data_IF_971508290180
#
_entry.id   IF_971508290180
#
_cell.length_a   1.000
_cell.length_b   1.000
_cell.length_c   1.000
_cell.angle_alpha   90.00
_cell.angle_beta   90.00
_cell.angle_gamma   90.00
#
_symmetry.space_group_name_H-M   'P 1'
#
loop_
_entity.id
_entity.type
_entity.pdbx_description
1 polymer ?
#
# COMPACT_ATOMS: atom_id res chain seq x y z
N UNK A 1 17.48 -28.26 0.43
CA UNK A 1 17.71 -27.27 -0.18
C UNK A 1 17.18 -26.57 1.04
N UNK A 2 18.47 -26.14 1.80
CA UNK A 2 18.30 -24.86 2.85
C UNK A 2 18.09 -23.58 2.76
N UNK A 3 16.75 -22.86 2.65
CA UNK A 3 16.90 -21.53 1.56
C UNK A 3 16.41 -20.99 3.39
N UNK A 4 16.45 -21.70 4.71
CA UNK A 4 15.81 -20.94 5.91
C UNK A 4 16.62 -19.73 6.52
N UNK A 5 17.70 -19.35 6.46
CA UNK A 5 18.20 -18.07 6.79
C UNK A 5 18.74 -16.99 5.97
N UNK A 6 18.17 -16.86 5.16
CA UNK A 6 18.61 -15.75 4.22
C UNK A 6 17.06 -15.01 3.98
N UNK A 7 17.01 -13.81 4.89
CA UNK A 7 15.86 -13.17 5.17
C UNK A 7 15.56 -12.16 3.14
N UNK A 8 16.26 -11.88 2.41
CA UNK A 8 16.79 -11.23 1.32
C UNK A 8 16.55 -12.25 0.38
N UNK A 9 16.68 -13.59 0.55
CA UNK A 9 15.76 -14.75 0.23
C UNK A 9 14.88 -15.11 -0.17
N UNK A 10 14.06 -15.16 1.06
CA UNK A 10 12.97 -15.61 1.84
C UNK A 10 11.97 -14.20 1.11
N UNK A 11 12.34 -12.93 0.77
CA UNK A 11 11.29 -11.76 0.70
C UNK A 11 11.52 -12.17 -1.13
N UNK A 12 12.93 -12.32 -1.34
CA UNK A 12 12.74 -12.84 -2.95
C UNK A 12 11.59 -13.70 -3.64
N UNK A 13 11.79 -14.85 -2.91
CA UNK A 13 11.07 -15.67 -3.43
C UNK A 13 9.28 -15.82 -2.77
N UNK A 14 9.52 -15.16 -1.69
CA UNK A 14 7.72 -14.68 -1.42
C UNK A 14 6.86 -13.90 -2.18
N UNK A 15 8.04 -12.91 -3.11
CA UNK A 15 7.82 -11.79 -3.88
C UNK A 15 7.27 -12.58 -5.14
N UNK A 16 8.43 -13.15 -5.57
CA UNK A 16 7.89 -14.27 -6.62
C UNK A 16 7.11 -14.63 -7.05
N UNK A 17 6.66 -15.75 -5.59
CA UNK A 17 5.76 -16.63 -5.73
C UNK A 17 4.12 -15.39 -5.36
N UNK A 18 3.92 -14.49 -5.07
CA UNK A 18 2.98 -13.46 -5.32
C UNK A 18 3.04 -12.83 -6.51
N UNK A 19 3.85 -12.24 -6.97
CA UNK A 19 3.75 -11.52 -8.46
C UNK A 19 3.21 -13.11 -9.15
N UNK A 20 3.32 -14.35 -9.25
CA UNK A 20 3.25 -15.31 -10.06
C UNK A 20 1.37 -15.84 -9.97
N UNK A 21 1.69 -15.53 -8.73
CA UNK A 21 -0.10 -15.61 -7.94
C UNK A 21 -1.29 -14.83 -8.77
N UNK A 22 -0.92 -13.36 -8.31
CA UNK A 22 -1.49 -12.20 -8.88
C UNK A 22 -1.67 -12.63 -10.52
N UNK A 23 -0.57 -12.84 -11.14
CA UNK A 23 -0.40 -12.86 -12.93
C UNK A 23 -1.73 -13.68 -13.30
N UNK A 24 -1.64 -14.84 -12.75
CA UNK A 24 -2.48 -16.05 -12.82
C UNK A 24 -4.28 -15.37 -12.37
N UNK A 25 -4.30 -14.67 -11.38
CA UNK A 25 -5.27 -13.90 -11.18
C UNK A 25 -5.93 -13.24 -12.15
N UNK A 26 -5.15 -12.49 -12.56
CA UNK A 26 -5.16 -11.57 -13.93
C UNK A 26 -5.73 -12.59 -14.69
N UNK A 27 -5.37 -13.92 -14.98
CA UNK A 27 -5.93 -14.87 -16.49
C UNK A 27 -6.94 -15.23 -15.88
N UNK A 28 -7.35 -15.27 -14.71
CA UNK A 28 -8.67 -15.94 -14.23
C UNK A 28 -8.74 -17.10 -13.32
N UNK A 29 -7.50 -17.05 -13.34
CA UNK A 29 -7.46 -18.59 -11.84
C UNK A 29 -6.66 -17.72 -10.75
N UNK A 30 -7.54 -18.04 -9.49
CA UNK A 30 -7.35 -17.84 -9.00
C UNK A 30 -7.18 -18.84 -7.47
N UNK A 31 -6.93 -20.03 -7.83
CA UNK A 31 -6.51 -20.82 -6.98
C UNK A 31 -5.18 -20.83 -6.09
N UNK A 32 -3.98 -20.47 -6.88
CA UNK A 32 -3.00 -20.32 -6.67
C UNK A 32 -2.42 -19.02 -5.56
N UNK A 33 -3.43 -17.93 -5.37
CA UNK A 33 -3.97 -17.16 -4.53
C UNK A 33 -4.31 -17.37 -2.92
N UNK A 34 -5.44 -18.18 -3.30
CA UNK A 34 -6.03 -19.04 -2.21
C UNK A 34 -5.58 -19.99 -1.52
N UNK A 35 -4.80 -20.84 -2.38
CA UNK A 35 -3.43 -21.51 -1.70
C UNK A 35 -2.10 -20.82 -0.98
N UNK A 36 -2.07 -19.92 -1.38
CA UNK A 36 -1.21 -19.21 -0.82
C UNK A 36 -1.53 -18.19 0.72
N UNK A 37 -2.68 -18.25 0.56
CA UNK A 37 -3.58 -17.28 1.93
C UNK A 37 -3.76 -17.96 2.99
N UNK A 38 -4.22 -19.26 2.44
CA UNK A 38 -4.25 -20.29 4.14
C UNK A 38 -5.65 -20.06 4.22
N UNK A 39 -6.15 -20.50 5.24
CA UNK A 39 -7.27 -20.76 5.70
C UNK A 39 -8.30 -19.14 6.18
N UNK A 40 -8.78 -18.78 4.91
CA UNK A 40 -9.02 -17.25 4.75
C UNK A 40 -9.82 -16.50 5.83
N UNK A 41 -10.08 -16.20 7.13
CA UNK A 41 -11.11 -15.86 8.13
C UNK A 41 -10.26 -14.78 8.58
N UNK A 42 -8.66 -14.66 8.59
CA UNK A 42 -8.33 -13.99 9.75
C UNK A 42 -7.24 -13.07 8.73
N UNK A 43 -6.90 -13.20 7.65
CA UNK A 43 -5.85 -12.43 6.73
C UNK A 43 -6.12 -11.25 6.73
N UNK A 44 -5.04 -10.09 8.24
CA UNK A 44 -5.20 -9.07 8.44
C UNK A 44 -4.83 -8.08 6.69
N UNK A 45 -4.01 -8.63 5.49
CA UNK A 45 -3.77 -8.24 4.22
C UNK A 45 -4.63 -7.74 3.68
N UNK A 46 -5.95 -8.74 3.44
CA UNK A 46 -7.16 -8.78 3.01
C UNK A 46 -8.01 -7.71 3.48
N UNK A 47 -7.77 -7.56 5.15
CA UNK A 47 -8.63 -6.86 5.69
C UNK A 47 -8.35 -5.14 5.39
N UNK A 48 -7.09 -5.15 5.47
CA UNK A 48 -6.39 -3.77 4.86
C UNK A 48 -6.68 -3.56 3.64
N UNK A 49 -6.40 -4.26 2.56
CA UNK A 49 -6.71 -4.17 1.20
C UNK A 49 -8.33 -3.42 0.66
N UNK A 50 -9.14 -4.60 1.25
CA UNK A 50 -10.49 -4.05 1.48
C UNK A 50 -10.84 -2.94 2.46
N UNK A 51 -10.41 -2.29 3.07
CA UNK A 51 -10.46 -0.90 3.84
C UNK A 51 -10.15 0.45 3.04
N UNK A 52 -8.68 0.02 2.58
CA UNK A 52 -8.45 0.83 1.17
C UNK A 52 -9.25 0.90 0.15
N UNK A 53 -10.28 0.02 -0.22
CA UNK A 53 -10.75 -0.02 -1.89
C UNK A 53 -11.81 1.11 -1.22
N UNK A 54 -12.38 0.46 0.45
CA UNK A 54 -13.67 1.47 0.93
C UNK A 54 -13.35 2.70 1.03
N UNK A 55 -11.75 3.01 1.42
CA UNK A 55 -11.58 4.41 1.60
C UNK A 55 -11.35 5.29 0.12
N UNK A 56 -11.00 5.13 -0.83
CA UNK A 56 -10.84 5.19 -2.18
C UNK A 56 -12.05 5.41 -2.72
N UNK A 57 -13.37 4.80 -2.58
CA UNK A 57 -14.59 5.06 -2.96
C UNK A 57 -15.36 6.17 -1.58
N UNK A 58 -14.95 5.88 -0.81
CA UNK A 58 -15.53 7.50 -0.35
C UNK A 58 -14.66 8.42 -0.24
N UNK A 59 -13.68 8.54 -0.84
CA UNK A 59 -12.68 9.89 -1.40
C UNK A 59 -13.21 10.13 -3.13
N UNK A 60 -13.99 9.48 -3.72
CA UNK A 60 -14.56 9.49 -4.94
C UNK A 60 -15.87 10.19 -4.90
N UNK A 61 -16.45 9.69 -3.36
CA UNK A 61 -17.75 10.43 -3.45
C UNK A 61 -17.56 11.94 -2.92
N UNK A 62 -16.36 12.34 -2.75
CA UNK A 62 -16.47 13.36 -1.97
C UNK A 62 -16.12 13.11 -0.73
N UNK A 63 -16.31 12.36 0.24
CA UNK A 63 -16.33 12.18 1.74
C UNK A 63 -14.72 11.80 1.84
N UNK A 64 -14.20 12.44 2.02
CA UNK A 64 -12.60 12.85 2.53
C UNK A 64 -11.81 12.63 4.21
N UNK A 65 -12.63 13.13 4.26
CA UNK A 65 -12.52 13.09 6.18
C UNK A 65 -12.70 11.65 6.43
N UNK A 66 -14.00 11.19 5.88
CA UNK A 66 -14.34 10.03 6.52
C UNK A 66 -13.11 8.80 5.59
N UNK A 67 -12.85 8.85 4.75
CA UNK A 67 -11.63 8.39 4.09
C UNK A 67 -10.06 8.44 5.26
N UNK A 68 -9.93 9.48 5.18
CA UNK A 68 -8.84 10.22 6.15
C UNK A 68 -8.65 9.41 7.81
N UNK A 69 -9.98 9.18 8.22
CA UNK A 69 -10.50 8.71 9.20
C UNK A 69 -10.07 7.05 9.17
N UNK A 70 -10.65 6.86 8.07
CA UNK A 70 -10.66 5.28 8.03
C UNK A 70 -9.11 4.84 7.94
N UNK A 71 -8.20 5.69 7.06
CA UNK A 71 -7.32 5.25 6.43
C UNK A 71 -6.21 5.28 7.71
N UNK A 72 -6.09 6.38 8.49
CA UNK A 72 -5.65 6.20 9.79
C UNK A 72 -5.34 5.42 10.63
N UNK A 73 -6.72 4.87 10.57
CA UNK A 73 -7.13 3.63 11.23
C UNK A 73 -5.61 2.10 10.81
N UNK A 74 -6.05 2.14 9.47
CA UNK A 74 -5.37 0.77 8.27
C UNK A 74 -3.65 1.41 8.52
N UNK A 75 -3.42 2.83 8.22
CA UNK A 75 -1.70 3.15 9.12
C UNK A 75 -1.84 2.72 10.38
N UNK A 76 -2.13 2.89 11.48
CA UNK A 76 -2.01 2.43 12.97
C UNK A 76 -1.57 1.14 13.04
N UNK A 77 -2.74 0.54 12.69
CA UNK A 77 -2.36 -1.31 11.97
C UNK A 77 -1.09 -1.91 11.36
N UNK A 78 -0.78 -0.94 10.28
CA UNK A 78 0.12 -1.36 9.09
C UNK A 78 1.25 -1.50 10.18
N UNK A 79 1.38 0.25 11.33
CA UNK A 79 2.70 0.11 12.28
C UNK A 79 3.20 -1.00 13.04
N UNK A 80 2.06 -1.54 13.25
CA UNK A 80 2.66 -3.36 14.03
C UNK A 80 2.68 -4.51 13.37
N UNK A 81 2.63 -4.27 11.99
CA UNK A 81 2.90 -5.68 11.51
C UNK A 81 4.45 -5.17 11.13
N UNK A 82 4.88 -6.17 10.15
CA UNK A 82 6.03 -6.53 9.72
C UNK A 82 6.11 -7.16 8.04
N UNK A 83 6.85 -6.91 6.96
CA UNK A 83 7.01 -7.86 5.66
C UNK A 83 6.65 -7.27 4.48
N UNK A 84 6.25 -8.26 3.77
CA UNK A 84 6.13 -7.74 2.29
C UNK A 84 4.86 -6.75 2.15
N UNK A 85 3.96 -7.46 2.72
CA UNK A 85 2.12 -6.69 2.56
C UNK A 85 2.39 -5.00 3.15
N UNK A 86 3.29 -5.35 4.48
CA UNK A 86 3.82 -3.97 4.79
C UNK A 86 4.63 -2.97 3.50
N UNK A 87 5.61 -3.28 3.15
CA UNK A 87 5.65 -2.48 2.21
C UNK A 87 5.31 -2.16 1.01
N UNK A 88 3.81 -2.83 0.70
CA UNK A 88 3.14 -2.48 -0.72
C UNK A 88 1.88 -1.67 0.14
N UNK A 89 1.24 -1.82 1.10
CA UNK A 89 0.44 -1.13 1.65
C UNK A 89 0.49 0.53 2.13
N UNK A 90 1.66 0.50 2.86
CA UNK A 90 1.86 1.80 3.78
C UNK A 90 2.39 2.67 2.52
N UNK A 91 3.04 2.28 1.56
CA UNK A 91 3.18 3.86 0.93
C UNK A 91 1.83 4.32 0.04
N UNK A 92 1.01 3.49 -0.31
CA UNK A 92 -0.29 3.31 -0.96
C UNK A 92 -1.00 4.14 0.04
N UNK A 93 -1.25 3.84 1.45
CA UNK A 93 -1.90 4.42 2.04
C UNK A 93 -1.85 5.79 2.86
N UNK A 94 -0.20 6.23 3.04
CA UNK A 94 0.02 7.09 2.95
C UNK A 94 -0.31 8.52 1.45
N UNK A 95 -0.10 7.70 0.59
CA UNK A 95 -0.74 8.70 -0.76
C UNK A 95 -2.31 9.17 -0.72
N UNK A 96 -2.82 7.83 -0.84
CA UNK A 96 -4.54 8.19 -0.16
C UNK A 96 -4.43 9.36 0.76
N UNK A 97 -4.10 9.20 1.91
CA UNK A 97 -4.05 10.03 2.96
C UNK A 97 -3.42 11.90 2.00
N UNK A 98 -2.66 11.18 1.42
CA UNK A 98 -2.48 12.55 1.15
C UNK A 98 -3.44 13.63 -0.16
N UNK A 99 -3.69 12.49 -1.01
CA UNK A 99 -4.52 13.02 -1.93
C UNK A 99 -5.89 13.62 -1.57
N UNK A 100 -6.61 12.70 -0.31
CA UNK A 100 -7.54 13.36 0.64
C UNK A 100 -7.01 14.64 1.28
N UNK A 101 -5.84 15.07 1.77
CA UNK A 101 -5.54 16.30 2.47
C UNK A 101 -5.21 17.57 0.80
N UNK A 102 -5.31 16.83 -0.28
CA UNK A 102 -4.71 17.91 -1.30
C UNK A 102 -6.36 18.04 -1.69
N UNK A 103 -7.38 17.03 -2.06
CA UNK A 103 -9.05 17.87 -2.22
C UNK A 103 -9.51 18.89 -1.39
N UNK A 104 -9.03 18.60 0.16
CA UNK A 104 -9.62 19.32 0.83
C UNK A 104 -8.96 20.62 0.90
N UNK A 105 -7.89 21.03 0.36
CA UNK A 105 -7.22 22.33 0.04
C UNK A 105 -6.03 22.32 1.56
N UNK A 106 -5.86 21.14 1.64
CA UNK A 106 -4.69 21.52 3.00
C UNK A 106 -3.18 20.74 2.37
N UNK A 107 -3.03 21.27 1.27
CA UNK A 107 -1.46 21.65 0.52
C UNK A 107 -0.88 20.73 1.55
N UNK A 108 -0.44 21.49 2.92
CA UNK A 108 0.53 21.35 3.86
C UNK A 108 0.47 19.69 4.66
N UNK A 109 -0.87 19.30 4.45
CA UNK A 109 -0.90 17.50 4.66
C UNK A 109 -0.59 16.80 3.66
N UNK A 110 -1.72 17.16 2.64
CA UNK A 110 -0.87 16.68 1.55
C UNK A 110 0.67 16.47 1.22
N UNK A 111 1.66 17.11 1.13
CA UNK A 111 2.80 17.15 0.86
C UNK A 111 3.29 16.38 1.81
N UNK A 112 3.28 16.47 3.45
CA UNK A 112 3.64 15.74 4.41
C UNK A 112 3.43 14.36 3.96
N UNK A 113 2.33 13.62 3.61
CA UNK A 113 1.81 12.78 3.89
C UNK A 113 2.45 11.97 2.27
N UNK A 114 2.38 12.36 1.29
CA UNK A 114 3.08 12.14 -0.08
C UNK A 114 4.78 11.57 -0.19
N UNK A 115 5.30 12.84 0.77
CA UNK A 115 6.73 12.70 1.48
C UNK A 115 6.88 11.56 1.50
N UNK A 116 6.66 11.55 2.60
CA UNK A 116 6.20 9.85 3.54
C UNK A 116 6.19 8.78 2.84
N UNK A 117 4.95 8.83 2.03
CA UNK A 117 4.92 7.89 0.99
C UNK A 117 6.23 7.76 -0.24
N UNK A 118 6.58 8.86 -0.69
CA UNK A 118 8.33 8.64 -1.41
C UNK A 118 9.24 8.18 -0.52
N UNK A 119 9.35 8.84 0.97
CA UNK A 119 10.79 8.26 1.67
C UNK A 119 10.61 6.72 1.90
N UNK A 120 9.45 6.33 2.11
CA UNK A 120 8.99 5.08 2.35
C UNK A 120 9.95 4.18 1.06
N UNK A 121 9.01 4.24 0.03
CA UNK A 121 9.11 3.32 -1.21
C UNK A 121 11.16 3.80 -2.02
N UNK A 122 11.53 5.05 -1.08
CA UNK A 122 13.19 5.06 -1.48
C UNK A 122 13.54 4.33 -0.85
N UNK A 123 13.18 3.91 0.93
CA UNK A 123 13.89 2.95 1.47
C UNK A 123 13.67 1.68 1.69
N UNK A 124 12.55 0.86 0.75
CA UNK A 124 12.75 -0.40 -0.02
C UNK A 124 13.02 -0.46 -1.20
N UNK A 125 13.69 0.46 -1.54
CA UNK A 125 13.90 0.78 -3.20
C UNK A 125 12.97 -0.03 -4.11
N UNK A 126 11.67 0.68 -4.28
CA UNK A 126 10.50 1.07 -5.24
C UNK A 126 10.65 1.97 -6.00
N UNK A 127 11.40 2.18 -6.89
CA UNK A 127 11.82 3.55 -7.67
C UNK A 127 10.45 3.54 -8.60
N UNK A 128 9.73 2.49 -8.77
CA UNK A 128 8.37 3.01 -9.37
C UNK A 128 7.74 3.68 -8.84
N UNK A 129 7.27 3.55 -7.71
CA UNK A 129 6.51 4.08 -6.79
C UNK A 129 6.80 5.33 -6.30
N UNK A 130 8.51 5.27 -6.12
CA UNK A 130 9.00 6.66 -6.11
C UNK A 130 8.91 7.99 -6.58
N UNK A 131 9.25 7.81 -8.02
CA UNK A 131 9.01 8.19 -9.69
C UNK A 131 7.54 8.86 -8.99
N UNK A 132 6.44 8.05 -8.89
CA UNK A 132 5.01 8.92 -9.07
C UNK A 132 4.78 9.70 -7.61
N UNK A 133 5.30 9.39 -6.36
CA UNK A 133 5.40 10.06 -5.53
C UNK A 133 6.02 11.63 -5.52
N UNK A 134 7.36 11.27 -6.16
CA UNK A 134 8.44 12.86 -6.59
C UNK A 134 7.14 13.52 -7.74
N UNK A 135 6.50 12.86 -8.13
CA UNK A 135 5.98 13.62 -9.39
C UNK A 135 5.06 14.38 -8.62
N UNK A 136 3.94 13.89 -7.93
CA UNK A 136 2.96 14.22 -7.12
C UNK A 136 3.35 15.28 -6.06
N UNK A 137 4.66 15.49 -5.83
CA UNK A 137 5.41 16.26 -4.67
C UNK A 137 5.58 17.48 -6.12
N UNK A 138 6.40 17.18 -6.71
CA UNK A 138 6.52 18.30 -7.68
C UNK A 138 5.20 19.48 -8.25
N UNK A 139 4.12 18.34 -8.24
CA UNK A 139 2.97 19.13 -8.65
C UNK A 139 2.50 20.16 -7.68
N UNK A 140 2.50 19.36 -6.41
CA UNK A 140 1.94 19.98 -5.32
C UNK A 140 2.86 21.34 -4.81
N UNK A 141 4.37 21.13 -5.07
CA UNK A 141 5.08 22.47 -4.86
C UNK A 141 4.75 23.37 -6.22
N UNK A 142 4.21 23.42 -7.05
CA UNK A 142 4.38 24.28 -8.41
C UNK A 142 3.12 25.19 -8.44
N UNK A 143 1.77 25.01 -7.59
CA UNK A 143 0.59 25.24 -6.92
C UNK A 143 0.52 26.43 -5.77
#
# INVERSE_FOLDING_TARGET
MEYRNNAEERNWYANGLINLAVCMNELGDSDCLEHLQGDNSENPLDRIGKSCEQANNLSDQGNHDEAVTLLNEILATLSTLKGPGVDFYQPRVLGLIGMCHFRMGNKKSAELFIRQAYDFCISIRDEESANIYGENLRILQSQ
#
